data_IF_619256952811
#
_entry.id   IF_619256952811
#
_cell.length_a   1.000
_cell.length_b   1.000
_cell.length_c   1.000
_cell.angle_alpha   90.00
_cell.angle_beta   90.00
_cell.angle_gamma   90.00
#
_symmetry.space_group_name_H-M   'P 1'
#
loop_
_entity.id
_entity.type
_entity.pdbx_description
1 polymer ?
#
# COMPACT_ATOMS: atom_id res chain seq x y z
N UNK A 1 31.84 -2.19 16.11
CA UNK A 1 32.31 -0.80 16.49
C UNK A 1 31.23 -0.31 17.61
N UNK A 2 32.12 0.14 18.71
CA UNK A 2 31.70 0.85 19.94
C UNK A 2 30.54 2.21 19.04
N UNK A 3 29.19 2.16 19.83
CA UNK A 3 28.71 3.91 19.76
C UNK A 3 29.31 4.68 20.47
N UNK A 4 29.89 5.55 20.37
CA UNK A 4 30.32 6.57 21.02
C UNK A 4 29.09 7.76 21.35
N UNK A 5 29.05 8.53 22.19
CA UNK A 5 28.13 9.68 22.58
C UNK A 5 28.21 10.18 21.09
N UNK A 6 29.88 10.94 20.84
CA UNK A 6 29.43 11.99 19.84
C UNK A 6 29.04 11.58 18.44
N UNK A 7 29.45 9.98 17.66
CA UNK A 7 28.83 9.08 16.90
C UNK A 7 27.61 9.47 16.36
N UNK A 8 26.84 9.12 18.32
CA UNK A 8 24.96 9.25 17.99
C UNK A 8 24.41 10.21 17.89
N UNK A 9 25.11 11.43 18.55
CA UNK A 9 25.06 12.93 17.88
C UNK A 9 24.89 13.49 16.35
N UNK A 10 26.39 12.83 16.00
CA UNK A 10 26.14 12.91 14.64
C UNK A 10 25.32 12.74 13.47
N UNK A 11 25.29 11.11 13.87
CA UNK A 11 23.87 9.92 13.21
C UNK A 11 22.59 10.60 13.48
N UNK A 12 21.89 11.36 14.44
CA UNK A 12 20.73 12.42 14.86
C UNK A 12 21.10 13.75 14.12
N UNK A 13 21.68 14.44 13.70
CA UNK A 13 21.79 14.69 12.56
C UNK A 13 21.42 14.81 11.69
N UNK A 14 22.39 13.82 11.07
CA UNK A 14 22.39 13.75 9.30
C UNK A 14 20.91 12.99 9.65
N UNK A 15 20.39 12.09 10.40
CA UNK A 15 18.93 11.20 10.00
C UNK A 15 17.82 12.34 10.22
N UNK A 16 17.95 13.71 10.72
CA UNK A 16 17.07 14.56 10.37
C UNK A 16 16.98 15.42 9.37
N UNK A 17 18.15 15.52 8.72
CA UNK A 17 17.49 16.25 7.09
C UNK A 17 17.25 15.18 6.39
N UNK A 18 17.31 14.05 6.54
CA UNK A 18 16.02 12.83 5.57
C UNK A 18 14.65 13.65 5.40
N UNK A 19 14.46 13.71 4.52
CA UNK A 19 13.31 14.55 4.16
C UNK A 19 12.01 12.97 4.27
N UNK A 20 10.67 13.35 4.82
CA UNK A 20 9.84 12.62 4.47
C UNK A 20 9.45 11.92 6.04
N UNK A 21 10.73 11.13 7.02
CA UNK A 21 11.07 10.68 8.02
C UNK A 21 10.30 11.15 9.12
N UNK A 22 9.53 10.16 10.08
CA UNK A 22 9.32 10.81 11.37
C UNK A 22 10.06 10.71 12.03
N UNK A 23 10.78 11.80 12.82
CA UNK A 23 11.72 11.91 13.85
C UNK A 23 10.77 11.19 14.97
N UNK A 24 11.13 9.40 15.13
CA UNK A 24 11.00 8.48 16.42
C UNK A 24 12.21 7.88 16.88
N UNK A 25 12.03 7.71 18.38
CA UNK A 25 13.65 6.88 18.90
C UNK A 25 13.35 5.46 18.37
N UNK A 26 12.32 4.76 17.65
CA UNK A 26 12.41 3.42 17.54
C UNK A 26 12.97 3.35 15.78
N UNK A 27 12.18 4.02 15.44
CA UNK A 27 13.06 4.55 13.96
C UNK A 27 14.33 4.95 13.81
N UNK A 28 14.91 5.63 14.73
CA UNK A 28 16.39 6.34 14.78
C UNK A 28 17.39 4.72 15.04
N UNK A 29 16.76 4.28 16.10
CA UNK A 29 17.45 3.24 16.85
C UNK A 29 17.53 1.68 15.57
N UNK A 30 16.19 1.54 14.95
CA UNK A 30 16.63 0.95 14.07
C UNK A 30 16.86 0.86 12.97
N UNK A 31 17.31 2.14 12.32
CA UNK A 31 18.21 2.47 11.49
C UNK A 31 19.85 2.74 11.40
N UNK A 32 19.84 3.19 12.67
CA UNK A 32 21.56 2.81 12.94
C UNK A 32 21.61 2.31 13.49
N UNK A 33 20.89 1.08 13.98
CA UNK A 33 21.30 -0.45 14.31
C UNK A 33 22.04 0.03 15.84
N UNK A 34 21.29 0.68 16.98
CA UNK A 34 21.76 1.28 17.70
C UNK A 34 20.90 0.74 18.94
N UNK A 35 21.19 -0.07 19.76
CA UNK A 35 20.19 -0.42 21.29
C UNK A 35 19.93 0.19 21.41
N UNK A 36 18.99 0.15 22.66
CA UNK A 36 18.07 0.96 23.02
C UNK A 36 18.90 1.21 24.65
N UNK A 37 19.54 -0.09 25.26
CA UNK A 37 20.34 0.29 26.39
C UNK A 37 21.76 1.31 25.74
N UNK A 38 22.15 1.01 24.52
CA UNK A 38 23.67 1.71 24.07
C UNK A 38 22.81 3.45 24.40
N UNK A 39 21.77 3.53 23.88
CA UNK A 39 21.47 5.27 23.86
C UNK A 39 21.65 5.69 25.54
N UNK A 40 20.42 4.76 26.38
CA UNK A 40 20.66 5.42 27.87
C UNK A 40 22.16 5.15 28.33
N UNK A 41 23.25 4.60 28.13
CA UNK A 41 24.17 4.52 28.32
C UNK A 41 24.91 6.16 28.55
N UNK A 42 24.80 6.40 26.88
CA UNK A 42 25.56 7.51 26.53
C UNK A 42 24.32 9.16 27.11
N UNK A 43 23.34 8.38 27.55
CA UNK A 43 22.19 10.13 26.94
C UNK A 43 21.43 9.66 28.75
N UNK A 44 21.90 9.43 29.49
CA UNK A 44 21.08 8.84 30.81
C UNK A 44 20.19 9.47 31.42
N UNK A 45 20.35 11.09 31.27
CA UNK A 45 19.34 11.77 31.71
C UNK A 45 17.74 11.71 31.04
N UNK A 46 17.42 11.68 29.86
CA UNK A 46 16.69 11.49 29.12
C UNK A 46 16.57 11.01 27.76
N UNK A 47 17.68 10.11 27.52
CA UNK A 47 17.75 8.94 26.80
C UNK A 47 17.97 9.81 25.22
N UNK A 48 16.63 9.46 24.42
CA UNK A 48 16.59 10.47 23.06
C UNK A 48 16.40 11.56 23.28
N UNK A 49 15.49 12.70 24.10
CA UNK A 49 15.53 13.80 23.82
C UNK A 49 16.60 14.48 24.47
N UNK A 50 17.73 13.72 25.11
CA UNK A 50 18.78 14.31 25.72
C UNK A 50 19.81 14.08 24.25
N UNK A 51 19.70 13.06 23.63
CA UNK A 51 20.29 12.74 22.27
C UNK A 51 19.73 13.77 21.27
N UNK A 52 18.47 14.02 20.98
CA UNK A 52 18.13 15.06 20.77
C UNK A 52 18.62 16.61 20.45
N UNK A 53 18.34 17.15 22.16
CA UNK A 53 19.02 18.09 22.47
C UNK A 53 20.52 18.19 22.18
N UNK A 54 21.30 17.57 22.05
CA UNK A 54 22.73 17.61 22.24
C UNK A 54 22.94 17.66 20.61
N UNK A 55 22.04 16.89 19.56
CA UNK A 55 21.95 17.47 18.42
C UNK A 55 21.96 18.59 17.83
N UNK A 56 21.31 19.37 18.99
CA UNK A 56 20.80 20.54 18.50
C UNK A 56 19.68 20.68 17.41
N UNK A 57 18.44 19.47 17.40
CA UNK A 57 17.93 19.56 16.57
C UNK A 57 16.85 19.14 17.54
N UNK A 58 16.42 19.33 18.64
CA UNK A 58 15.42 20.05 19.45
C UNK A 58 14.80 20.75 19.86
N UNK A 59 14.20 21.59 18.19
CA UNK A 59 13.39 22.38 17.59
C UNK A 59 12.26 22.22 18.05
N UNK A 60 11.77 22.75 18.96
CA UNK A 60 10.02 22.87 19.52
C UNK A 60 9.78 21.58 20.51
N UNK A 61 10.63 21.16 21.36
CA UNK A 61 9.03 21.24 22.79
C UNK A 61 8.63 22.50 22.58
N UNK A 62 7.74 22.70 21.65
CA UNK A 62 7.14 24.26 22.37
C UNK A 62 7.02 24.25 23.89
N UNK A 63 7.86 25.00 23.92
CA UNK A 63 8.07 25.93 25.57
C UNK A 63 6.88 25.42 26.42
N UNK A 64 6.31 24.78 27.25
CA UNK A 64 5.17 23.97 27.69
C UNK A 64 4.62 25.20 28.88
N UNK A 65 5.30 26.92 28.69
CA UNK A 65 4.88 27.43 29.47
C UNK A 65 4.17 28.91 29.11
N UNK A 66 3.72 28.80 28.10
CA UNK A 66 2.63 29.08 27.53
C UNK A 66 1.29 28.09 27.27
N UNK A 67 0.06 27.97 27.70
CA UNK A 67 -1.02 27.16 27.52
C UNK A 67 -1.32 27.37 26.56
N UNK A 68 -0.97 26.30 25.38
CA UNK A 68 -0.96 26.56 23.54
C UNK A 68 -3.09 26.57 23.63
N UNK A 69 -3.23 27.98 22.99
CA UNK A 69 -4.26 28.71 23.25
C UNK A 69 -5.65 27.41 23.05
N UNK A 70 -6.05 27.14 24.01
CA UNK A 70 -7.18 25.78 23.69
C UNK A 70 -7.72 25.82 22.83
N UNK A 71 -8.08 24.81 22.01
CA UNK A 71 -8.92 25.15 20.91
C UNK A 71 -10.70 24.84 21.01
N UNK A 72 -10.97 26.14 20.73
CA UNK A 72 -12.44 26.02 20.75
C UNK A 72 -13.12 25.41 19.44
N UNK A 73 -14.53 25.82 19.43
CA UNK A 73 -15.53 25.23 18.04
C UNK A 73 -14.94 26.57 17.30
N UNK A 74 -14.95 27.94 17.28
CA UNK A 74 -15.06 28.92 16.81
C UNK A 74 -13.48 28.41 15.92
N UNK A 75 -12.14 28.75 16.68
CA UNK A 75 -11.09 28.61 15.74
C UNK A 75 -10.81 27.12 15.16
N UNK A 76 -11.76 26.24 15.18
CA UNK A 76 -11.73 25.18 14.43
C UNK A 76 -11.97 25.05 13.26
N UNK A 77 -13.03 26.07 13.38
CA UNK A 77 -14.28 26.29 11.58
C UNK A 77 -13.51 27.22 10.89
N UNK A 78 -13.21 28.04 11.69
CA UNK A 78 -11.58 29.53 10.82
C UNK A 78 -10.51 29.07 10.72
N UNK A 79 -9.56 27.73 11.23
CA UNK A 79 -8.82 26.83 11.06
C UNK A 79 -9.32 25.92 9.48
N UNK A 80 -10.03 25.24 9.57
CA UNK A 80 -10.80 24.71 8.44
C UNK A 80 -10.65 25.18 7.52
N UNK A 81 -11.66 26.50 7.36
CA UNK A 81 -11.76 27.39 6.51
C UNK A 81 -10.55 28.32 5.74
N UNK A 82 -9.29 28.45 6.64
CA UNK A 82 -7.86 29.06 5.87
C UNK A 82 -7.13 27.70 5.29
N UNK A 83 -7.84 26.43 5.99
CA UNK A 83 -6.89 25.10 5.17
C UNK A 83 -7.45 25.04 3.89
N UNK A 84 -9.01 25.07 3.55
CA UNK A 84 -9.33 24.91 2.45
C UNK A 84 -8.54 26.22 1.35
N UNK A 85 -8.57 27.47 1.49
CA UNK A 85 -8.12 28.15 1.26
C UNK A 85 -7.10 28.73 0.54
N UNK A 86 -5.93 27.96 1.71
CA UNK A 86 -4.90 27.50 1.38
C UNK A 86 -4.42 26.46 0.41
N UNK A 87 -5.39 25.13 0.07
CA UNK A 87 -4.75 23.98 -0.52
C UNK A 87 -6.01 23.46 -1.24
N UNK A 88 -6.82 24.76 -2.28
CA UNK A 88 -7.50 24.01 -2.86
C UNK A 88 -8.37 22.82 -3.84
N UNK A 89 -6.94 22.32 -4.01
CA UNK A 89 -6.61 21.21 -4.96
C UNK A 89 -6.53 20.18 -4.28
N UNK A 90 -6.52 20.49 -3.18
CA UNK A 90 -6.09 19.28 -2.23
C UNK A 90 -7.55 18.30 -1.35
N UNK A 91 -7.28 17.46 -1.25
CA UNK A 91 -8.94 16.39 -0.97
C UNK A 91 -8.76 16.97 0.87
N UNK A 92 -10.06 17.50 1.05
CA UNK A 92 -10.46 17.87 2.65
C UNK A 92 -10.46 16.50 3.33
N UNK A 93 -9.99 15.66 3.66
CA UNK A 93 -9.92 14.76 4.49
C UNK A 93 -9.33 15.15 6.40
N UNK A 94 -10.18 13.94 6.94
CA UNK A 94 -10.45 14.89 8.42
C UNK A 94 -8.79 14.89 8.73
N UNK A 95 -7.73 13.83 8.21
CA UNK A 95 -6.87 13.36 8.54
C UNK A 95 -5.60 14.33 7.99
N UNK A 96 -5.51 14.81 7.10
CA UNK A 96 -5.03 15.84 6.57
C UNK A 96 -5.25 17.46 7.12
N UNK A 97 -6.29 17.69 7.27
CA UNK A 97 -6.54 18.66 8.30
C UNK A 97 -5.88 18.64 9.53
N UNK A 98 -5.86 17.43 9.85
CA UNK A 98 -6.11 17.33 11.90
C UNK A 98 -3.98 17.24 11.76
N UNK A 99 -3.45 17.12 11.15
CA UNK A 99 -1.86 16.76 10.66
C UNK A 99 -1.63 18.30 10.26
N UNK A 100 -2.53 19.01 9.60
CA UNK A 100 -1.93 20.61 9.28
C UNK A 100 -2.35 21.38 10.00
N UNK A 101 -3.88 21.28 11.16
CA UNK A 101 -3.93 22.31 12.31
C UNK A 101 -3.32 21.55 13.64
N UNK A 102 -2.18 20.47 13.48
CA UNK A 102 -1.24 20.13 14.42
C UNK A 102 -2.32 19.81 15.87
N UNK A 103 -3.05 19.22 15.59
CA UNK A 103 -4.53 18.63 16.54
C UNK A 103 -4.77 16.67 16.24
N UNK A 104 -4.91 16.28 17.34
CA UNK A 104 -5.76 15.56 17.63
C UNK A 104 -7.06 15.04 17.00
N UNK A 105 -7.36 13.97 16.54
CA UNK A 105 -8.93 13.47 16.13
C UNK A 105 -10.10 13.44 17.03
N UNK A 106 -9.56 13.25 18.28
CA UNK A 106 -10.32 13.20 19.15
C UNK A 106 -10.74 14.94 19.85
N UNK A 107 -9.83 15.63 19.29
CA UNK A 107 -9.68 17.76 19.57
C UNK A 107 -11.18 17.80 18.83
N UNK A 108 -11.57 16.93 17.36
CA UNK A 108 -13.02 17.59 16.61
C UNK A 108 -13.65 17.10 17.32
N UNK A 109 -13.66 15.69 17.99
CA UNK A 109 -14.89 14.97 18.00
C UNK A 109 -15.16 15.30 19.82
N UNK A 110 -14.27 16.04 20.53
CA UNK A 110 -14.91 16.73 21.62
C UNK A 110 -15.55 18.08 21.48
N UNK A 111 -15.18 18.82 20.31
CA UNK A 111 -15.82 20.09 20.54
C UNK A 111 -17.33 19.91 19.26
N UNK A 112 -17.37 18.68 18.29
CA UNK A 112 -18.54 18.13 17.94
C UNK A 112 -18.80 16.78 17.80
N UNK A 113 -19.57 17.19 19.27
CA UNK A 113 -20.02 15.39 19.70
C UNK A 113 -20.66 14.38 18.74
N UNK A 114 -22.03 15.19 17.86
CA UNK A 114 -23.04 14.38 17.30
C UNK A 114 -22.15 13.79 16.31
N UNK A 115 -21.74 14.52 15.13
CA UNK A 115 -21.49 14.01 13.67
C UNK A 115 -19.70 14.33 13.41
N UNK A 116 -18.91 14.93 14.38
CA UNK A 116 -17.38 15.30 14.64
C UNK A 116 -17.27 15.95 13.00
N UNK A 117 -16.81 15.34 12.21
CA UNK A 117 -15.98 16.00 10.89
C UNK A 117 -16.87 16.68 10.28
N UNK A 118 -18.33 16.08 10.29
CA UNK A 118 -19.55 16.42 9.28
C UNK A 118 -19.64 17.45 9.60
N UNK A 119 -20.31 18.03 11.12
CA UNK A 119 -20.39 19.41 11.51
C UNK A 119 -19.12 20.22 11.71
N UNK A 120 -18.63 19.92 11.44
CA UNK A 120 -17.08 20.74 11.71
C UNK A 120 -17.19 21.44 9.91
N UNK A 121 -17.39 20.85 8.71
CA UNK A 121 -17.31 20.96 7.52
C UNK A 121 -18.15 21.99 7.73
N UNK A 122 -19.98 21.30 7.91
CA UNK A 122 -20.78 21.98 7.65
C UNK A 122 -20.53 23.51 8.37
N UNK A 123 -20.36 23.51 9.65
CA UNK A 123 -19.90 25.09 9.70
C UNK A 123 -19.29 25.61 9.61
N UNK A 124 -18.08 25.15 8.86
CA UNK A 124 -16.81 26.18 7.48
C UNK A 124 -17.63 26.37 7.01
N UNK A 125 -18.77 26.01 6.33
CA UNK A 125 -19.67 26.49 4.90
C UNK A 125 -18.71 25.27 3.96
N UNK A 126 -18.32 24.27 4.19
CA UNK A 126 -17.93 23.38 3.34
C UNK A 126 -19.24 22.00 3.32
N UNK A 127 -19.57 21.79 2.11
CA UNK A 127 -20.54 20.46 1.72
C UNK A 127 -20.51 19.47 2.98
N UNK A 128 -21.09 19.25 4.13
CA UNK A 128 -20.85 17.62 4.50
C UNK A 128 -20.37 16.40 3.95
N UNK A 129 -21.62 16.82 3.15
CA UNK A 129 -21.01 15.73 1.92
C UNK A 129 -19.54 15.13 1.66
N UNK A 130 -19.44 16.59 1.08
CA UNK A 130 -17.67 16.88 0.76
C UNK A 130 -17.01 16.34 1.20
N UNK A 131 -16.52 14.87 0.96
CA UNK A 131 -15.44 13.92 1.11
C UNK A 131 -15.96 12.66 2.87
N UNK A 132 -16.78 11.94 2.21
CA UNK A 132 -16.21 10.64 2.30
C UNK A 132 -15.82 9.81 0.97
N UNK A 133 -14.85 10.21 0.08
CA UNK A 133 -14.02 9.30 -0.83
C UNK A 133 -14.09 7.44 0.15
N UNK A 134 -15.16 7.28 0.91
CA UNK A 134 -15.39 5.65 1.14
C UNK A 134 -16.44 5.54 0.78
N UNK A 135 -17.15 6.13 -0.24
CA UNK A 135 -17.57 5.29 -1.28
C UNK A 135 -16.75 5.19 -2.35
N UNK A 136 -16.29 3.88 -3.09
CA UNK A 136 -15.51 3.14 -3.18
C UNK A 136 -14.14 4.34 -3.95
N UNK A 137 -12.96 4.26 -4.04
CA UNK A 137 -12.26 4.73 -4.80
C UNK A 137 -12.24 4.21 -6.38
N UNK A 138 -12.76 2.96 -6.55
CA UNK A 138 -12.91 2.15 -7.29
C UNK A 138 -14.23 1.93 -7.92
N UNK A 139 -14.38 2.55 -9.59
CA UNK A 139 -15.35 1.76 -10.13
C UNK A 139 -15.69 0.75 -10.67
N UNK A 140 -16.65 -0.17 -10.89
CA UNK A 140 -16.76 -1.76 -10.93
C UNK A 140 -15.75 -1.91 -12.46
N UNK A 141 -15.40 -0.50 -13.27
CA UNK A 141 -15.10 -0.88 -14.49
C UNK A 141 -13.36 -1.15 -13.93
N UNK A 142 -13.15 0.32 -13.05
CA UNK A 142 -11.53 -0.13 -12.70
C UNK A 142 -10.77 -1.22 -11.37
N UNK A 143 -11.99 -2.00 -11.05
CA UNK A 143 -11.86 -3.17 -10.57
C UNK A 143 -11.60 -4.31 -11.08
N UNK A 144 -12.18 -4.89 -12.45
CA UNK A 144 -12.44 -5.21 -13.61
C UNK A 144 -11.10 -5.29 -14.17
N UNK A 145 -10.63 -3.63 -14.86
CA UNK A 145 -9.41 -3.49 -15.51
C UNK A 145 -8.36 -4.15 -14.83
N UNK A 146 -8.01 -3.54 -13.46
CA UNK A 146 -7.09 -3.47 -12.53
C UNK A 146 -6.82 -4.84 -12.13
N UNK A 147 -7.59 -6.17 -12.07
CA UNK A 147 -7.87 -7.63 -11.81
C UNK A 147 -7.36 -8.00 -13.38
N UNK A 148 -7.73 -7.82 -14.84
CA UNK A 148 -7.37 -8.18 -15.75
C UNK A 148 -5.59 -8.03 -15.45
N UNK A 149 -5.27 -6.41 -15.37
CA UNK A 149 -3.97 -6.32 -15.40
C UNK A 149 -3.19 -7.53 -14.17
N UNK A 150 -3.47 -7.78 -13.33
CA UNK A 150 -2.71 -8.47 -12.46
C UNK A 150 -2.84 -9.76 -12.91
N UNK A 151 -3.73 -10.42 -13.34
CA UNK A 151 -4.35 -11.50 -13.79
C UNK A 151 -3.39 -12.08 -15.27
N UNK A 152 -3.49 -11.04 -16.29
CA UNK A 152 -2.57 -10.91 -17.05
C UNK A 152 -0.83 -10.87 -16.82
N UNK A 153 -0.41 -10.33 -16.15
CA UNK A 153 0.94 -10.17 -15.35
C UNK A 153 1.51 -11.51 -14.44
N UNK A 154 0.75 -12.31 -13.89
CA UNK A 154 0.59 -13.21 -13.11
C UNK A 154 0.71 -14.77 -14.36
N UNK A 155 0.41 -14.18 -15.57
CA UNK A 155 0.33 -15.62 -16.50
C UNK A 155 -0.75 -16.16 -16.55
N UNK A 156 -1.35 -15.31 -16.51
CA UNK A 156 -3.36 -15.96 -16.77
C UNK A 156 -3.68 -16.73 -15.53
N UNK A 157 -3.49 -16.84 -14.55
CA UNK A 157 -3.70 -17.74 -13.57
C UNK A 157 -4.86 -16.76 -12.86
N UNK A 158 -5.71 -17.27 -11.68
CA UNK A 158 -6.50 -16.83 -10.85
C UNK A 158 -5.49 -15.99 -10.25
N UNK A 159 -6.36 -14.96 -9.63
CA UNK A 159 -5.28 -14.08 -8.76
C UNK A 159 -6.51 -14.31 -7.47
N UNK A 160 -5.55 -13.96 -6.34
CA UNK A 160 -5.98 -13.88 -5.32
C UNK A 160 -6.07 -12.61 -4.43
N UNK A 161 -6.90 -12.90 -3.27
CA UNK A 161 -7.16 -11.27 -2.73
C UNK A 161 -5.76 -10.71 -2.26
N UNK A 162 -4.71 -11.04 -1.69
CA UNK A 162 -3.52 -10.85 -1.34
C UNK A 162 -2.53 -9.87 -2.43
N UNK A 163 -2.71 -10.85 -3.77
CA UNK A 163 -1.84 -10.33 -4.87
C UNK A 163 -2.79 -8.93 -5.59
N UNK A 164 -4.14 -9.18 -5.27
CA UNK A 164 -4.96 -8.25 -5.87
C UNK A 164 -4.42 -6.31 -5.06
N UNK A 165 -4.23 -6.91 -3.58
CA UNK A 165 -3.81 -6.06 -2.82
C UNK A 165 -2.51 -5.30 -3.24
N UNK A 166 -1.22 -6.10 -3.24
CA UNK A 166 -0.37 -6.29 -3.88
C UNK A 166 0.11 -5.17 -4.95
N UNK A 167 -0.65 -5.60 -6.07
CA UNK A 167 -0.67 -5.20 -7.45
C UNK A 167 -1.14 -3.83 -7.73
N UNK A 168 -2.63 -3.85 -7.36
CA UNK A 168 -3.65 -3.46 -7.72
C UNK A 168 -3.69 -2.26 -6.49
N UNK A 169 -3.52 -2.54 -5.72
CA UNK A 169 -4.19 -1.81 -4.46
C UNK A 169 -5.69 -1.97 -4.08
N UNK A 170 -6.35 -3.28 -4.44
CA UNK A 170 -7.46 -3.38 -4.20
C UNK A 170 -7.75 -4.14 -2.20
N UNK A 171 -7.96 -3.87 -1.70
CA UNK A 171 -8.32 -4.07 -0.34
C UNK A 171 -9.62 -4.84 -0.14
N UNK A 172 -9.12 -6.11 0.46
CA UNK A 172 -10.42 -7.53 0.36
C UNK A 172 -11.73 -6.82 0.40
N UNK A 173 -12.24 -5.64 1.67
CA UNK A 173 -13.01 -4.95 1.59
C UNK A 173 -13.47 -4.35 0.46
N UNK A 174 -12.53 -3.67 0.21
CA UNK A 174 -13.16 -3.08 -1.64
C UNK A 174 -13.89 -4.36 -2.43
N UNK A 175 -13.24 -5.34 -2.58
CA UNK A 175 -13.82 -6.65 -3.45
C UNK A 175 -14.94 -6.59 -2.80
N UNK A 176 -15.06 -7.17 -1.54
CA UNK A 176 -16.47 -7.54 -1.08
C UNK A 176 -17.78 -6.50 -1.27
N UNK A 177 -17.16 -5.56 -0.93
CA UNK A 177 -18.16 -4.09 -0.94
C UNK A 177 -18.63 -4.03 -2.64
N UNK A 178 -17.98 -4.74 -3.53
CA UNK A 178 -18.73 -4.40 -4.71
C UNK A 178 -19.21 -5.76 -5.24
N UNK A 179 -18.39 -7.23 -5.13
CA UNK A 179 -18.46 -8.02 -6.08
C UNK A 179 -18.93 -9.04 -4.72
N UNK A 180 -19.21 -8.54 -3.65
CA UNK A 180 -19.62 -9.84 -2.43
C UNK A 180 -18.72 -10.99 -2.00
N UNK A 181 -18.04 -11.48 -3.30
CA UNK A 181 -17.12 -12.40 -3.44
C UNK A 181 -15.52 -12.33 -4.55
N UNK A 182 -14.73 -13.38 -4.12
CA UNK A 182 -13.33 -13.13 -5.36
C UNK A 182 -13.78 -13.85 -6.50
N UNK A 183 -14.77 -14.84 -6.02
CA UNK A 183 -15.41 -15.97 -7.16
C UNK A 183 -16.01 -14.87 -8.05
N UNK A 184 -16.72 -14.27 -7.84
CA UNK A 184 -18.11 -13.07 -8.18
C UNK A 184 -17.28 -12.46 -8.84
N UNK A 185 -16.23 -11.43 -8.75
CA UNK A 185 -15.04 -10.52 -9.57
C UNK A 185 -14.84 -11.53 -10.65
N UNK A 186 -14.24 -12.95 -10.25
CA UNK A 186 -13.64 -13.93 -11.32
C UNK A 186 -14.36 -13.87 -12.59
N UNK A 187 -15.62 -14.32 -12.41
CA UNK A 187 -16.48 -14.12 -13.62
C UNK A 187 -16.65 -13.08 -14.34
N UNK A 188 -17.56 -12.37 -13.06
CA UNK A 188 -17.81 -10.61 -13.97
C UNK A 188 -16.62 -10.24 -14.81
N UNK A 189 -15.36 -10.91 -14.53
CA UNK A 189 -14.03 -9.98 -15.06
C UNK A 189 -14.16 -10.87 -16.53
N UNK A 190 -14.46 -12.25 -15.94
CA UNK A 190 -14.28 -13.04 -17.90
C UNK A 190 -15.02 -12.76 -18.67
N UNK A 191 -16.43 -12.46 -18.13
CA UNK A 191 -17.80 -11.88 -18.90
C UNK A 191 -17.19 -10.17 -19.33
N UNK A 192 -16.53 -9.88 -18.59
CA UNK A 192 -16.18 -8.06 -18.88
C UNK A 192 -15.01 -8.35 -19.94
N UNK A 193 -13.91 -9.04 -19.72
CA UNK A 193 -12.70 -9.44 -21.31
C UNK A 193 -13.53 -9.80 -22.31
N UNK A 194 -14.35 -10.63 -22.13
CA UNK A 194 -15.19 -11.20 -23.54
C UNK A 194 -16.06 -10.24 -24.32
N UNK A 195 -16.91 -9.47 -24.02
CA UNK A 195 -17.61 -8.30 -23.89
C UNK A 195 -17.39 -6.92 -24.39
N UNK A 196 -16.36 -6.36 -23.29
CA UNK A 196 -15.60 -5.32 -23.28
C UNK A 196 -16.97 -4.05 -22.12
N UNK A 197 -17.60 -4.98 -21.66
CA UNK A 197 -18.41 -4.19 -20.97
C UNK A 197 -18.99 -4.81 -19.68
N UNK A 198 -18.97 -3.96 -19.28
CA UNK A 198 -19.77 -4.18 -17.40
C UNK A 198 -21.08 -4.82 -17.25
N UNK A 199 -20.80 -6.29 -16.29
CA UNK A 199 -22.09 -6.94 -16.40
C UNK A 199 -22.96 -6.14 -15.45
N UNK A 200 -24.40 -5.69 -15.78
CA UNK A 200 -25.21 -5.60 -15.18
C UNK A 200 -26.71 -5.73 -15.43
N UNK A 201 -27.13 -6.72 -14.40
CA UNK A 201 -26.50 -6.68 -12.61
C UNK A 201 -25.21 -7.84 -13.16
N UNK A 202 -24.35 -7.60 -11.95
CA UNK A 202 -23.53 -8.50 -12.62
C UNK A 202 -23.93 -10.19 -12.05
N UNK A 203 -23.62 -10.54 -12.29
CA UNK A 203 -23.58 -12.21 -12.68
C UNK A 203 -23.22 -12.82 -11.14
N UNK A 204 -24.08 -14.06 -10.97
CA UNK A 204 -23.79 -14.41 -9.86
C UNK A 204 -22.83 -15.93 -9.96
N UNK A 205 -22.00 -16.25 -9.46
CA UNK A 205 -21.05 -17.29 -9.33
C UNK A 205 -22.18 -18.63 -9.49
N UNK A 206 -22.23 -19.69 -9.94
CA UNK A 206 -23.19 -21.24 -10.33
C UNK A 206 -23.21 -21.62 -8.57
N UNK A 207 -24.32 -22.08 -8.07
CA UNK A 207 -23.81 -22.77 -7.16
C UNK A 207 -23.17 -23.29 -7.20
N UNK A 208 -22.38 -23.33 -5.63
CA UNK A 208 -21.14 -25.04 -5.69
C UNK A 208 -21.95 -26.32 -5.17
N UNK A 209 -22.31 -26.92 -5.99
CA UNK A 209 -22.35 -28.35 -6.11
C UNK A 209 -21.89 -29.10 -5.81
N UNK A 210 -21.22 -28.50 -4.73
CA UNK A 210 -20.30 -29.34 -3.73
C UNK A 210 -20.69 -30.34 -2.31
N UNK A 211 -21.68 -31.04 -3.15
CA UNK A 211 -22.15 -31.56 -1.79
C UNK A 211 -21.03 -32.57 -1.34
N UNK A 212 -20.69 -31.57 0.21
CA UNK A 212 -19.65 -32.68 0.71
C UNK A 212 -19.62 -33.87 0.68
N UNK A 213 -18.82 -34.74 -0.02
CA UNK A 213 -18.69 -36.09 0.11
C UNK A 213 -18.49 -36.57 1.98
N UNK A 214 -19.48 -36.74 2.50
CA UNK A 214 -20.01 -37.12 3.60
C UNK A 214 -18.87 -38.04 4.81
N UNK A 215 -18.61 -38.88 3.28
CA UNK A 215 -17.20 -40.13 4.13
C UNK A 215 -16.31 -38.78 3.96
N UNK A 216 -15.77 -38.34 4.32
CA UNK A 216 -13.89 -37.94 4.35
C UNK A 216 -13.57 -39.90 4.50
N UNK A 217 -14.08 -40.55 4.58
CA UNK A 217 -13.16 -41.94 4.67
C UNK A 217 -13.62 -42.99 3.51
N UNK A 218 -14.43 -42.12 2.47
CA UNK A 218 -15.35 -43.19 1.19
C UNK A 218 -13.95 -42.74 0.07
N UNK A 219 -12.32 -42.28 0.61
CA UNK A 219 -11.21 -42.66 -0.74
C UNK A 219 -11.38 -43.88 -0.15
N UNK A 220 -11.11 -44.86 -1.86
CA UNK A 220 -10.67 -45.98 -2.19
C UNK A 220 -9.90 -46.57 -1.17
N UNK A 221 -9.40 -47.58 -0.32
CA UNK A 221 -8.38 -47.51 -0.14
C UNK A 221 -7.03 -47.09 -0.70
N UNK A 222 -5.76 -46.50 -0.36
CA UNK A 222 -4.83 -46.57 -1.02
C UNK A 222 -4.46 -48.00 -1.56
N UNK A 223 -3.98 -47.99 -2.73
CA UNK A 223 -3.41 -48.80 -3.72
C UNK A 223 -2.33 -49.37 -2.49
N UNK A 224 -1.97 -50.72 -2.07
CA UNK A 224 -0.99 -51.12 -1.23
C UNK A 224 0.57 -50.62 -2.10
N UNK A 225 1.21 -49.78 -1.44
CA UNK A 225 2.74 -49.42 -1.65
C UNK A 225 3.13 -50.58 -2.05
N UNK A 226 3.38 -50.84 -3.66
CA UNK A 226 4.24 -51.86 -4.30
C UNK A 226 5.86 -51.57 -3.77
N UNK A 227 6.40 -52.14 -3.44
CA UNK A 227 7.69 -52.43 -3.52
C UNK A 227 8.35 -51.27 -4.71
N UNK A 228 8.88 -50.20 -4.08
CA UNK A 228 9.34 -49.73 -4.99
C UNK A 228 10.46 -49.73 -5.73
N UNK A 229 10.31 -50.25 -7.07
CA UNK A 229 11.02 -50.65 -6.98
C UNK A 229 12.34 -49.71 -7.11
N UNK A 230 13.50 -49.83 -6.62
CA UNK A 230 14.59 -48.93 -6.67
C UNK A 230 14.86 -48.13 -8.37
N UNK A 231 14.15 -47.01 -8.13
CA UNK A 231 14.30 -46.18 -9.15
C UNK A 231 15.60 -45.92 -9.81
N UNK A 232 15.28 -46.09 -11.60
CA UNK A 232 16.26 -46.72 -12.29
C UNK A 232 17.64 -46.04 -12.06
N UNK A 233 17.16 -44.60 -12.00
CA UNK A 233 18.25 -43.55 -11.57
C UNK A 233 19.19 -43.52 -10.47
N UNK A 234 18.77 -44.69 -9.39
CA UNK A 234 19.20 -44.49 -8.27
C UNK A 234 20.36 -45.36 -8.06
N UNK A 235 20.48 -46.69 -9.21
CA UNK A 235 20.94 -47.95 -9.42
C UNK A 235 21.72 -47.42 -10.53
N UNK A 236 21.81 -46.61 -11.05
CA UNK A 236 23.37 -45.98 -12.01
C UNK A 236 24.41 -45.19 -11.39
N UNK A 237 25.64 -45.71 -11.12
CA UNK A 237 26.56 -44.94 -9.99
C UNK A 237 26.76 -43.94 -10.90
N UNK A 238 26.56 -43.08 -10.07
CA UNK A 238 26.80 -41.36 -10.37
C UNK A 238 27.92 -41.43 -11.26
N UNK A 239 27.51 -40.75 -12.67
CA UNK A 239 28.95 -41.33 -13.49
C UNK A 239 29.92 -40.09 -12.93
N UNK A 240 31.02 -40.81 -12.38
CA UNK A 240 32.14 -39.86 -11.45
C UNK A 240 32.93 -38.58 -12.36
N UNK A 241 32.42 -38.54 -13.79
CA UNK A 241 33.07 -36.81 -14.83
C UNK A 241 32.38 -36.00 -14.26
N UNK A 242 31.55 -35.79 -12.95
CA UNK A 242 31.59 -34.43 -12.49
C UNK A 242 32.47 -33.99 -11.42
N UNK A 243 33.42 -34.48 -11.58
CA UNK A 243 34.73 -34.09 -10.91
C UNK A 243 35.95 -33.33 -11.58
N UNK A 244 35.90 -33.68 -13.80
CA UNK A 244 37.03 -33.12 -14.37
C UNK A 244 36.87 -31.63 -13.97
N UNK A 245 37.80 -30.88 -13.03
CA UNK A 245 38.28 -29.12 -13.23
C UNK A 245 38.71 -28.84 -14.76
N UNK A 246 38.79 -29.78 -15.82
CA UNK A 246 39.12 -29.31 -17.59
C UNK A 246 37.89 -28.47 -17.85
N UNK A 247 37.03 -28.99 -17.47
CA UNK A 247 35.69 -28.38 -18.51
C UNK A 247 34.98 -27.68 -17.84
N UNK A 248 34.97 -26.39 -18.35
CA UNK A 248 34.50 -25.40 -17.69
C UNK A 248 32.85 -25.39 -18.08
N UNK A 249 31.68 -25.30 -16.60
CA UNK A 249 30.25 -25.19 -17.14
C UNK A 249 30.01 -24.17 -18.40
N UNK A 250 29.14 -24.60 -19.02
CA UNK A 250 28.26 -24.38 -20.63
C UNK A 250 28.12 -22.90 -19.48
N UNK A 251 28.41 -21.44 -20.42
CA UNK A 251 28.04 -19.87 -19.97
C UNK A 251 26.99 -20.21 -19.68
N UNK A 252 26.57 -19.69 -18.85
CA UNK A 252 25.30 -19.40 -18.15
C UNK A 252 24.16 -18.16 -19.10
N UNK A 253 23.30 -18.45 -19.78
CA UNK A 253 22.59 -17.79 -20.53
C UNK A 253 22.44 -16.28 -19.96
N UNK A 254 23.04 -14.89 -20.18
CA UNK A 254 23.02 -14.06 -19.60
C UNK A 254 21.49 -13.27 -19.45
N UNK A 255 20.90 -12.95 -18.89
CA UNK A 255 19.76 -12.36 -19.19
C UNK A 255 19.02 -11.40 -19.54
N UNK A 256 18.64 -11.02 -20.97
CA UNK A 256 18.73 -10.01 -21.06
C UNK A 256 17.93 -9.13 -20.45
N UNK A 257 19.04 -7.96 -21.30
CA UNK A 257 19.23 -6.31 -20.20
C UNK A 257 17.40 -5.86 -20.17
N UNK A 258 16.92 -5.69 -18.82
CA UNK A 258 15.01 -5.44 -18.78
C UNK A 258 15.06 -3.95 -19.98
N UNK A 259 14.01 -4.50 -20.86
CA UNK A 259 13.76 -3.35 -22.04
C UNK A 259 13.14 -2.14 -21.22
N UNK A 260 14.18 -1.00 -21.37
CA UNK A 260 13.20 0.03 -20.90
C UNK A 260 11.71 0.50 -21.06
N UNK A 261 10.95 1.04 -20.32
CA UNK A 261 9.97 1.54 -20.30
C UNK A 261 9.26 2.07 -21.78
N UNK A 262 10.11 2.98 -21.89
CA UNK A 262 10.44 3.69 -23.08
C UNK A 262 10.29 2.71 -24.06
N UNK A 263 11.17 2.41 -24.16
CA UNK A 263 11.37 1.02 -25.48
C UNK A 263 9.88 0.47 -25.58
N UNK A 264 9.38 0.23 -24.71
CA UNK A 264 7.90 -0.79 -24.09
C UNK A 264 6.69 -0.13 -25.08
N UNK A 265 6.75 1.60 -24.79
CA UNK A 265 5.73 2.39 -25.21
C UNK A 265 5.86 2.73 -26.06
N UNK A 266 7.35 3.31 -26.61
CA UNK A 266 7.36 3.46 -28.02
C UNK A 266 6.53 3.27 -29.16
N UNK A 267 5.95 2.53 -29.16
CA UNK A 267 4.98 2.64 -30.15
C UNK A 267 3.03 2.43 -30.03
N UNK A 268 3.12 3.06 -28.55
CA UNK A 268 2.14 3.90 -28.67
C UNK A 268 1.89 5.77 -28.77
N UNK A 269 1.43 4.95 -30.22
CA UNK A 269 1.99 6.86 -30.63
C UNK A 269 1.71 8.28 -30.15
N UNK A 270 2.51 9.05 -30.57
CA UNK A 270 2.01 10.32 -30.29
C UNK A 270 0.36 10.61 -30.94
N UNK A 271 0.33 9.45 -31.80
CA UNK A 271 -0.99 10.27 -32.70
C UNK A 271 -2.24 9.66 -31.65
N UNK A 272 -2.05 8.87 -30.54
CA UNK A 272 -3.20 8.45 -29.77
C UNK A 272 -3.25 9.70 -28.57
N UNK A 273 -2.30 10.36 -28.23
CA UNK A 273 -1.78 11.05 -27.54
C UNK A 273 -2.96 12.41 -28.22
N UNK A 274 -2.98 12.81 -29.37
CA UNK A 274 -2.71 13.95 -30.08
C UNK A 274 -4.59 13.69 -30.40
N UNK A 275 -5.10 12.44 -30.71
CA UNK A 275 -6.58 12.34 -30.75
C UNK A 275 -7.17 12.53 -29.43
N UNK A 276 -6.62 12.20 -28.18
CA UNK A 276 -7.28 12.62 -26.96
C UNK A 276 -7.75 14.09 -26.48
N UNK A 277 -6.56 14.49 -27.02
CA UNK A 277 -6.24 16.22 -26.88
C UNK A 277 -6.98 16.81 -27.63
N UNK A 278 -7.83 15.94 -28.64
CA UNK A 278 -8.37 17.02 -30.08
C UNK A 278 -9.66 16.59 -29.40
N UNK A 279 -10.24 15.59 -28.65
CA UNK A 279 -11.18 15.34 -28.23
C UNK A 279 -11.87 16.10 -26.97
N UNK A 280 -10.51 16.70 -26.39
CA UNK A 280 -11.58 17.22 -24.85
C UNK A 280 -11.31 18.77 -25.25
N UNK A 281 -10.91 19.30 -26.71
CA UNK A 281 -10.71 20.66 -26.92
C UNK A 281 -12.23 20.90 -27.39
N UNK A 282 -12.92 19.88 -28.08
CA UNK A 282 -14.14 20.05 -28.54
C UNK A 282 -15.12 19.92 -27.36
N UNK A 283 -14.90 19.08 -26.43
CA UNK A 283 -16.26 19.15 -25.30
C UNK A 283 -15.90 20.06 -24.58
N UNK A 284 -14.99 21.11 -24.20
CA UNK A 284 -14.90 22.18 -23.65
C UNK A 284 -15.13 23.53 -24.34
N UNK A 285 -15.45 23.46 -25.36
CA UNK A 285 -15.96 24.59 -26.47
C UNK A 285 -17.37 24.86 -27.33
N UNK A 286 -18.49 23.80 -26.16
CA UNK A 286 -19.77 23.94 -26.67
C UNK A 286 -20.57 24.22 -25.27
#
# INVERSE_FOLDING_TARGET
MSATRDRLIAQAKEYVELPDVRITSRDFLRRMKVSPNTLYRHFPSGGWSELLDAAGVSNRRRKSGTAAPSWDRKRLVKRLREFVKTHPDTLLTQERFCSHAGIARATIRRHFPEKGWSDLKREAGEDPGWQTEGRSRYTLRQILDGYGDVRRYLGNVRVTTTQLDRHAGFSLATIYKHFGSIEKLHINWEAYDRTGKVPDPLLEPPPEKIKPNHNLYDFPPLPPLLPQEPLPWLADPVPERLMDPTNPPPPIPTPSPPQTLEEKYAHISDEAIRKELLRRRQAAGG
#
